data_IF_476992402857
#
_entry.id   IF_476992402857
#
_cell.length_a   1.000
_cell.length_b   1.000
_cell.length_c   1.000
_cell.angle_alpha   90.00
_cell.angle_beta   90.00
_cell.angle_gamma   90.00
#
_symmetry.space_group_name_H-M   'P 1'
#
loop_
_entity.id
_entity.type
_entity.pdbx_description
1 polymer ?
#
# COMPACT_ATOMS: atom_id res chain seq x y z
N UNK A 1 -8.75 2.30 14.39
CA UNK A 1 -9.28 2.86 12.77
C UNK A 1 -8.79 4.31 12.83
N UNK A 2 -8.60 5.08 12.18
CA UNK A 2 -8.67 6.52 11.70
C UNK A 2 -9.78 6.52 11.18
N UNK A 3 -10.64 7.79 11.29
CA UNK A 3 -11.59 8.17 10.46
C UNK A 3 -11.40 9.11 9.45
N UNK A 4 -11.89 8.66 8.12
CA UNK A 4 -11.44 9.48 6.95
C UNK A 4 -11.59 11.19 7.50
N UNK A 5 -12.37 11.49 7.92
CA UNK A 5 -12.65 13.38 7.89
C UNK A 5 -11.14 13.32 8.95
N UNK A 6 -10.58 12.15 9.78
CA UNK A 6 -9.42 12.86 10.56
C UNK A 6 -8.18 12.73 9.67
N UNK A 7 -8.06 11.88 8.99
CA UNK A 7 -6.74 11.80 7.80
C UNK A 7 -7.09 12.72 7.14
N UNK A 8 -8.18 13.17 6.75
CA UNK A 8 -8.61 14.25 5.55
C UNK A 8 -7.79 15.75 6.36
N UNK A 9 -8.18 15.90 7.56
CA UNK A 9 -7.68 17.14 8.13
C UNK A 9 -6.19 17.12 8.26
N UNK A 10 -5.16 16.21 8.62
CA UNK A 10 -4.19 15.62 8.98
C UNK A 10 -3.34 15.74 7.67
N UNK A 11 -3.87 15.05 6.47
CA UNK A 11 -3.46 15.95 5.32
C UNK A 11 -2.81 17.11 4.58
N UNK A 12 -4.33 17.73 5.21
CA UNK A 12 -4.70 19.39 4.57
C UNK A 12 -3.70 19.75 5.79
N UNK A 13 -3.71 19.84 6.87
CA UNK A 13 -2.58 20.46 7.87
C UNK A 13 -1.12 20.16 7.14
N UNK A 14 -0.63 19.21 7.13
CA UNK A 14 0.54 19.05 6.33
C UNK A 14 0.78 19.83 5.17
N UNK A 15 -0.10 19.70 4.29
CA UNK A 15 0.04 20.67 2.86
C UNK A 15 0.34 22.02 3.56
N UNK A 16 -0.38 22.64 4.27
CA UNK A 16 -0.63 24.43 4.95
C UNK A 16 1.00 24.04 5.47
N UNK A 17 1.24 22.97 6.38
CA UNK A 17 2.63 23.40 7.09
C UNK A 17 3.82 23.12 6.20
N UNK A 18 3.82 22.58 5.19
CA UNK A 18 4.96 21.68 4.35
C UNK A 18 4.64 21.75 2.65
N UNK A 19 4.10 22.38 2.17
CA UNK A 19 3.48 22.76 1.12
C UNK A 19 3.89 21.32 0.16
N UNK A 20 4.73 20.95 -0.92
CA UNK A 20 4.44 19.51 -1.67
C UNK A 20 5.43 18.25 -0.96
N UNK A 21 6.02 18.73 -0.32
CA UNK A 21 6.49 18.18 0.74
C UNK A 21 5.75 17.05 1.92
N UNK A 22 4.43 17.55 2.04
CA UNK A 22 3.48 16.39 2.53
C UNK A 22 3.04 15.59 1.78
N UNK A 23 3.55 15.00 0.54
CA UNK A 23 2.95 13.93 -0.36
C UNK A 23 4.17 12.65 0.06
N UNK A 24 5.46 13.57 0.34
CA UNK A 24 6.48 12.92 0.36
C UNK A 24 6.31 12.28 1.99
N UNK A 25 5.59 13.08 2.45
CA UNK A 25 5.59 12.97 4.39
C UNK A 25 5.01 11.65 4.68
N UNK A 26 3.87 11.75 4.11
CA UNK A 26 2.38 10.84 3.48
C UNK A 26 3.40 9.38 3.39
N UNK A 27 3.92 9.12 2.27
CA UNK A 27 4.71 8.02 1.61
C UNK A 27 5.72 7.23 2.53
N UNK A 28 6.17 8.20 3.13
CA UNK A 28 7.57 7.78 3.97
C UNK A 28 6.86 7.31 5.46
N UNK A 29 5.78 7.77 5.73
CA UNK A 29 4.72 7.55 7.22
C UNK A 29 4.03 6.34 6.96
N UNK A 30 3.96 6.42 5.91
CA UNK A 30 2.60 4.83 4.78
C UNK A 30 3.88 3.89 5.12
N UNK A 31 5.32 3.80 4.68
CA UNK A 31 6.12 2.64 4.17
C UNK A 31 6.67 2.64 6.01
N UNK A 32 6.61 3.35 6.75
CA UNK A 32 7.37 3.23 8.39
C UNK A 32 5.57 2.21 8.65
N UNK A 33 5.00 2.24 8.41
CA UNK A 33 3.95 1.54 9.24
C UNK A 33 3.97 -0.26 8.39
N UNK A 34 3.78 0.12 7.23
CA UNK A 34 3.90 -1.30 5.80
C UNK A 34 4.83 -1.62 6.27
N UNK A 35 6.20 -1.76 6.98
CA UNK A 35 7.37 -1.79 7.26
C UNK A 35 7.21 -3.15 8.36
N UNK A 36 6.38 -2.37 9.33
CA UNK A 36 6.25 -3.00 11.17
C UNK A 36 4.99 -3.91 10.60
N UNK A 37 4.44 -3.71 9.79
CA UNK A 37 3.09 -4.55 9.56
C UNK A 37 3.78 -5.95 8.59
N UNK A 38 4.10 -5.76 7.66
CA UNK A 38 5.40 -6.60 6.96
C UNK A 38 6.00 -8.03 7.82
N UNK A 39 6.75 -7.31 8.25
CA UNK A 39 7.55 -7.55 9.37
C UNK A 39 6.83 -8.75 10.21
N UNK A 40 5.56 -8.59 10.79
CA UNK A 40 4.30 -9.02 11.61
C UNK A 40 4.04 -10.43 10.80
N UNK A 41 3.84 -10.05 9.76
CA UNK A 41 2.97 -11.07 9.21
C UNK A 41 3.89 -11.99 8.18
N UNK A 42 5.51 -11.37 8.31
CA UNK A 42 6.63 -12.63 7.76
C UNK A 42 6.58 -13.24 8.94
N UNK A 43 6.90 -13.19 10.55
CA UNK A 43 7.33 -14.01 11.11
C UNK A 43 6.24 -15.13 11.52
N UNK A 44 4.43 -14.81 10.90
CA UNK A 44 3.46 -15.25 11.03
C UNK A 44 3.99 -16.35 10.27
N UNK A 45 4.16 -16.03 8.66
CA UNK A 45 4.65 -16.84 8.07
C UNK A 45 5.44 -18.54 8.53
N UNK A 46 6.36 -17.57 9.06
CA UNK A 46 7.70 -18.40 9.73
C UNK A 46 6.84 -19.58 10.72
N UNK A 47 6.22 -19.17 11.31
CA UNK A 47 5.51 -19.51 12.86
C UNK A 47 4.75 -20.72 12.17
N UNK A 48 3.84 -20.30 11.10
CA UNK A 48 3.00 -21.41 10.25
C UNK A 48 3.83 -22.42 9.42
N UNK A 49 5.19 -22.21 9.23
CA UNK A 49 5.79 -23.16 7.95
C UNK A 49 5.53 -22.60 6.57
N UNK A 50 4.71 -21.49 6.20
CA UNK A 50 4.59 -20.93 5.05
C UNK A 50 4.87 -20.39 4.14
N UNK A 51 6.43 -20.32 4.79
CA UNK A 51 7.67 -19.86 3.90
C UNK A 51 8.16 -20.46 2.43
N UNK A 52 7.39 -21.76 2.26
CA UNK A 52 7.87 -22.53 1.00
C UNK A 52 7.56 -21.82 -0.25
N UNK A 53 7.82 -22.21 -1.24
CA UNK A 53 7.54 -21.65 -2.92
C UNK A 53 6.02 -21.53 -3.53
N UNK A 54 5.17 -22.40 -2.38
CA UNK A 54 4.40 -23.54 -2.93
C UNK A 54 2.99 -22.56 -2.22
N UNK A 55 3.25 -22.48 -0.97
CA UNK A 55 2.42 -21.79 -0.18
C UNK A 55 2.82 -20.41 0.43
N UNK A 56 3.98 -19.87 0.10
CA UNK A 56 4.36 -18.58 0.47
C UNK A 56 3.42 -17.18 -0.58
N UNK A 57 3.11 -17.40 -1.93
CA UNK A 57 2.52 -16.44 -2.37
C UNK A 57 1.21 -16.57 -2.08
N UNK A 58 -0.01 -17.66 -2.02
CA UNK A 58 -0.91 -17.56 -1.50
C UNK A 58 -0.82 -17.18 0.17
N UNK A 59 -0.27 -17.41 0.74
CA UNK A 59 -0.20 -16.84 2.17
C UNK A 59 0.23 -14.95 2.30
N UNK A 60 1.11 -14.53 1.21
CA UNK A 60 1.17 -13.03 0.98
C UNK A 60 -0.12 -12.63 0.49
N UNK A 61 -1.15 -13.19 -0.76
CA UNK A 61 -2.52 -12.60 -1.26
C UNK A 61 -3.19 -12.25 -0.06
N UNK A 62 -3.26 -13.69 0.60
CA UNK A 62 -4.50 -13.93 1.51
C UNK A 62 -4.03 -12.66 2.93
N UNK A 63 -3.19 -12.54 3.54
CA UNK A 63 -2.45 -11.76 4.49
C UNK A 63 -2.89 -10.16 4.29
N UNK A 64 -2.57 -9.79 2.51
CA UNK A 64 -2.71 -8.55 2.42
C UNK A 64 -4.50 -8.42 2.06
N UNK A 65 -4.62 -9.34 1.27
CA UNK A 65 -6.40 -8.83 1.12
C UNK A 65 -7.23 -8.93 2.32
N UNK A 66 -6.74 -9.71 3.48
CA UNK A 66 -7.45 -9.83 4.61
C UNK A 66 -6.99 -8.84 5.96
N UNK A 67 -5.96 -8.12 5.38
CA UNK A 67 -4.94 -6.86 6.73
C UNK A 67 -6.29 -5.86 6.85
N UNK A 68 -6.95 -5.21 7.40
CA UNK A 68 -7.81 -4.71 7.87
C UNK A 68 -7.23 -3.44 8.68
N UNK A 69 -5.91 -2.61 8.21
CA UNK A 69 -5.65 -1.31 8.58
C UNK A 69 -6.67 -0.19 8.24
N UNK A 70 -7.95 -0.37 7.37
CA UNK A 70 -8.63 0.95 6.68
C UNK A 70 -8.16 1.57 6.13
N UNK A 71 -7.34 1.13 4.70
CA UNK A 71 -6.73 1.71 3.77
C UNK A 71 -7.61 1.15 2.17
N UNK A 72 -8.74 0.32 2.98
CA UNK A 72 -9.97 0.13 1.70
C UNK A 72 -10.12 -1.79 1.38
N UNK A 73 -10.70 -2.41 0.43
CA UNK A 73 -10.91 -3.72 0.09
C UNK A 73 -9.65 -3.83 -0.90
N UNK A 74 -8.44 -4.51 -0.67
CA UNK A 74 -7.37 -5.06 -0.87
C UNK A 74 -7.14 -6.18 -2.20
N UNK A 75 -6.57 -5.71 -3.57
CA UNK A 75 -6.87 -7.01 -3.72
C UNK A 75 -5.73 -7.04 -4.52
N UNK A 76 -4.81 -8.51 -4.55
CA UNK A 76 -3.80 -8.34 -5.36
C UNK A 76 -3.85 -9.00 -6.33
N UNK A 77 -3.33 -8.37 -7.63
CA UNK A 77 -3.86 -8.78 -8.92
C UNK A 77 -2.95 -10.30 -9.36
N UNK A 78 -1.46 -9.66 -8.96
CA UNK A 78 -0.36 -10.35 -9.68
C UNK A 78 0.58 -10.06 -9.15
N UNK A 79 1.48 -11.14 -8.40
CA UNK A 79 2.27 -11.25 -7.60
C UNK A 79 3.76 -11.33 -8.71
N UNK A 80 3.26 -11.25 -9.90
CA UNK A 80 4.28 -11.68 -10.89
C UNK A 80 5.02 -13.27 -11.03
N UNK A 81 4.99 -13.91 -12.08
CA UNK A 81 5.66 -14.90 -12.24
C UNK A 81 7.22 -14.91 -11.98
N UNK A 82 7.98 -14.05 -12.42
CA UNK A 82 9.18 -13.54 -11.82
C UNK A 82 9.80 -13.00 -10.60
N UNK A 83 8.68 -12.60 -10.10
CA UNK A 83 9.44 -11.56 -8.89
C UNK A 83 9.30 -10.57 -9.05
N UNK A 84 9.05 -9.67 -10.13
CA UNK A 84 9.87 -8.79 -10.54
C UNK A 84 8.82 -7.27 -10.35
N UNK A 85 7.14 -7.90 -10.08
CA UNK A 85 6.02 -7.01 -10.05
C UNK A 85 5.14 -7.78 -9.34
N UNK A 86 4.44 -6.66 -8.78
CA UNK A 86 3.24 -6.85 -7.72
C UNK A 86 2.23 -5.56 -8.15
N UNK A 87 1.08 -6.12 -8.61
CA UNK A 87 0.05 -5.70 -8.99
C UNK A 87 -1.07 -5.69 -7.87
N UNK A 88 -1.63 -4.45 -7.61
CA UNK A 88 -2.84 -4.25 -6.76
C UNK A 88 -3.89 -3.46 -6.81
N UNK A 89 -5.27 -3.88 -6.90
CA UNK A 89 -6.09 -2.84 -6.09
C UNK A 89 -6.97 -2.53 -5.09
N UNK A 90 -7.52 -1.33 -5.33
CA UNK A 90 -7.77 -1.10 -3.77
C UNK A 90 -9.58 -0.35 -4.30
N UNK A 91 -10.25 -0.55 -3.32
CA UNK A 91 -12.19 -0.79 -3.67
C UNK A 91 -12.15 0.56 -2.16
N UNK A 92 -12.69 1.30 -2.50
CA UNK A 92 -13.00 1.94 -1.42
C UNK A 92 -12.02 2.56 -0.50
N UNK A 93 -10.53 3.09 -0.81
CA UNK A 93 -9.36 3.68 -0.73
C UNK A 93 -10.21 4.44 0.06
N UNK A 94 -9.27 4.68 1.39
CA UNK A 94 -9.70 6.27 2.66
C UNK A 94 -8.96 7.33 1.83
N UNK A 95 -8.38 7.54 1.35
CA UNK A 95 -6.76 8.45 0.71
C UNK A 95 -7.25 8.99 -0.47
N UNK A 96 -8.16 8.20 -1.47
CA UNK A 96 -8.65 8.83 -2.54
C UNK A 96 -10.11 9.28 -2.48
N UNK A 97 -10.83 9.46 -1.36
CA UNK A 97 -11.87 10.19 -1.25
C UNK A 97 -11.93 11.94 -0.87
N UNK A 98 -11.10 12.35 -1.87
CA UNK A 98 -10.81 13.65 -1.61
C UNK A 98 -12.27 14.42 -2.66
N UNK A 99 -12.71 15.71 -1.90
CA UNK A 99 -13.76 16.47 -2.20
C UNK A 99 -13.31 17.14 -3.73
N UNK A 100 -14.44 17.09 -4.55
CA UNK A 100 -14.29 17.74 -6.10
C UNK A 100 -13.28 17.06 -6.99
N UNK A 101 -12.76 15.79 -6.31
CA UNK A 101 -11.33 14.82 -7.21
C UNK A 101 -10.10 15.44 -7.73
N UNK A 102 -9.28 15.03 -8.24
CA UNK A 102 -8.00 15.02 -8.31
C UNK A 102 -7.50 14.97 -9.79
N UNK A 103 -6.79 15.85 -10.36
CA UNK A 103 -6.08 15.51 -11.83
C UNK A 103 -4.91 15.10 -11.57
N UNK A 104 -4.36 14.90 -9.96
CA UNK A 104 -2.91 13.57 -10.01
C UNK A 104 -3.45 12.42 -8.92
N UNK A 105 -3.01 11.42 -8.74
CA UNK A 105 -2.87 10.53 -7.87
C UNK A 105 -3.00 11.14 -6.66
N UNK A 106 -3.48 10.59 -5.69
CA UNK A 106 -3.02 11.12 -4.10
C UNK A 106 -3.42 10.26 -2.88
N UNK A 107 -2.86 9.32 -3.02
CA UNK A 107 -3.08 7.46 -2.02
C UNK A 107 -1.48 7.72 -2.23
N UNK A 108 -0.76 8.83 -1.74
CA UNK A 108 0.61 8.39 -1.04
C UNK A 108 0.95 7.44 0.01
N UNK A 109 0.36 7.75 1.14
CA UNK A 109 0.61 7.21 2.57
C UNK A 109 0.19 5.23 2.06
N UNK A 110 -0.88 5.61 1.40
CA UNK A 110 -1.25 3.62 1.04
C UNK A 110 -0.09 3.23 -0.17
N UNK A 111 0.49 3.73 -0.87
CA UNK A 111 1.53 3.67 -1.89
C UNK A 111 2.55 2.99 -1.20
N UNK A 112 3.35 3.74 0.22
CA UNK A 112 4.24 3.68 1.15
C UNK A 112 3.93 2.78 1.80
N UNK A 113 2.70 2.22 2.51
CA UNK A 113 2.31 1.27 2.97
C UNK A 113 2.50 0.34 2.12
N UNK A 114 2.29 -0.43 0.97
CA UNK A 114 2.25 -1.24 -0.04
C UNK A 114 4.07 -1.73 0.19
N UNK A 115 4.89 -0.44 -0.56
CA UNK A 115 5.84 -0.63 -0.62
C UNK A 115 6.30 -1.43 0.86
N UNK A 116 6.23 -0.79 1.63
CA UNK A 116 6.87 -1.42 3.22
C UNK A 116 6.25 -2.82 3.12
N UNK A 117 5.11 -2.91 2.92
CA UNK A 117 4.27 -4.65 3.23
C UNK A 117 5.39 -5.72 2.85
N UNK A 118 5.31 -5.32 1.56
CA UNK A 118 6.11 -5.75 0.72
C UNK A 118 7.63 -6.09 0.05
N UNK A 119 7.84 -5.31 0.77
CA UNK A 119 9.52 -5.13 0.68
C UNK A 119 9.63 -6.15 1.97
N UNK A 120 9.16 -6.03 2.93
CA UNK A 120 9.60 -7.12 4.70
C UNK A 120 8.90 -8.16 4.00
N UNK A 121 7.79 -8.49 3.08
CA UNK A 121 7.66 -10.03 2.87
C UNK A 121 8.08 -11.00 1.77
N UNK A 122 8.67 -10.35 0.57
CA UNK A 122 9.46 -10.48 -0.19
C UNK A 122 10.81 -10.62 0.00
N UNK A 123 11.61 -9.77 1.44
CA UNK A 123 12.75 -9.61 1.67
C UNK A 123 14.02 -8.89 0.35
N UNK A 124 13.19 -7.88 -0.62
CA UNK A 124 13.39 -7.09 -1.27
C UNK A 124 13.12 -5.98 -0.94
N UNK A 125 13.44 -5.09 -1.93
CA UNK A 125 13.38 -3.84 -2.07
C UNK A 125 12.08 -3.19 -2.92
N UNK A 126 10.62 -3.03 -2.47
CA UNK A 126 9.61 -2.46 -2.85
C UNK A 126 9.03 -1.41 -3.38
N UNK A 127 9.38 -1.08 -4.46
CA UNK A 127 9.20 0.92 -4.90
C UNK A 127 8.21 0.67 -5.92
N UNK A 128 7.26 1.64 -6.04
CA UNK A 128 6.23 1.56 -6.80
C UNK A 128 5.63 2.82 -7.39
N UNK A 129 4.40 2.92 -8.10
CA UNK A 129 3.76 3.71 -8.11
C UNK A 129 2.02 3.62 -8.27
N UNK A 130 1.10 4.51 -8.08
CA UNK A 130 0.07 4.36 -8.31
C UNK A 130 -0.45 4.65 -9.77
N UNK A 131 -1.20 4.17 -10.15
CA UNK A 131 -1.26 3.66 -12.22
C UNK A 131 -2.55 4.38 -12.04
N UNK A 132 -3.37 4.39 -11.05
CA UNK A 132 -5.02 4.24 -11.29
C UNK A 132 -5.39 4.89 -9.79
N UNK A 133 -6.45 5.93 -9.78
CA UNK A 133 -6.84 6.83 -8.86
C UNK A 133 -8.35 6.98 -9.04
N UNK A 134 -8.86 6.55 -7.86
CA UNK A 134 -10.40 7.37 -7.72
C UNK A 134 -10.38 8.57 -7.47
N UNK A 135 -9.68 9.10 -7.20
CA UNK A 135 -9.76 10.97 -6.99
C UNK A 135 -10.12 11.33 -8.57
N UNK A 136 -8.98 10.51 -9.53
CA UNK A 136 -8.97 11.15 -10.89
C UNK A 136 -10.66 10.51 -11.97
N UNK A 137 -11.36 9.95 -11.06
CA UNK A 137 -12.58 9.81 -11.66
C UNK A 137 -12.93 7.74 -11.80
N UNK A 138 -11.30 7.37 -11.51
CA UNK A 138 -11.44 5.47 -12.24
C UNK A 138 -11.65 4.79 -10.77
N UNK A 139 -12.81 3.54 -10.87
CA UNK A 139 -13.33 2.45 -10.20
C UNK A 139 -12.44 2.40 -8.81
N UNK A 140 -11.04 1.84 -9.43
CA UNK A 140 -10.25 1.61 -8.17
C UNK A 140 -8.98 2.41 -8.44
N UNK A 141 -8.40 2.46 -6.96
CA UNK A 141 -6.81 2.71 -6.84
C UNK A 141 -6.16 1.45 -7.20
N UNK A 142 -5.41 1.96 -8.15
CA UNK A 142 -4.27 0.53 -8.93
C UNK A 142 -3.08 0.85 -8.71
N UNK A 143 -1.78 0.00 -7.93
CA UNK A 143 -0.89 0.36 -7.74
C UNK A 143 0.18 -0.98 -8.69
N UNK A 144 1.06 -0.45 -9.12
CA UNK A 144 2.48 -1.27 -9.84
C UNK A 144 3.89 -1.17 -9.05
N UNK A 145 4.36 -2.15 -7.87
CA UNK A 145 5.13 -2.28 -7.68
C UNK A 145 6.12 -2.86 -8.24
N UNK A 146 7.69 -2.53 -8.01
CA UNK A 146 8.61 -3.13 -8.68
C UNK A 146 9.60 -3.53 -7.54
N UNK A 147 9.63 -4.97 -7.47
CA UNK A 147 10.72 -5.86 -6.71
C UNK A 147 11.90 -5.87 -6.89
N UNK A 148 12.86 -5.40 -6.88
CA UNK A 148 14.40 -5.36 -7.29
C UNK A 148 15.11 -5.99 -5.74
N UNK A 149 16.04 -7.17 -6.01
CA UNK A 149 16.95 -7.59 -4.94
C UNK A 149 17.59 -6.56 -3.91
N UNK A 150 18.21 -6.69 -2.66
CA UNK A 150 18.35 -5.27 -1.84
C UNK A 150 20.12 -5.58 -2.37
#
# INVERSE_FOLDING_TARGET
>A
LLRRDVFELIRKELARLSGQAANVILEIAGRRVGTEEGRALNAKAESLGLKGPESFPEFVRTAVEETNIGIGKVRVLDLGQTDETVNISIQNGFEADTPGGSLKPTCFFTLGYLEGVFSQLLGKNAQGKETGCRARGEDFCRFALNVRPV
#
